data_IF_782791205562
#
_entry.id   IF_782791205562
#
_cell.length_a   1.000
_cell.length_b   1.000
_cell.length_c   1.000
_cell.angle_alpha   90.00
_cell.angle_beta   90.00
_cell.angle_gamma   90.00
#
_symmetry.space_group_name_H-M   'P 1'
#
loop_
_entity.id
_entity.type
_entity.pdbx_description
1 polymer ?
#
# COMPACT_ATOMS: atom_id res chain seq x y z
N UNK A 1 47.22 16.52 35.39
CA UNK A 1 45.45 16.74 35.26
C UNK A 1 44.64 16.91 33.77
N UNK A 2 44.20 16.42 33.31
CA UNK A 2 44.13 16.33 31.58
C UNK A 2 42.62 16.16 31.73
N UNK A 3 41.82 16.85 31.67
CA UNK A 3 40.60 16.40 31.36
C UNK A 3 39.76 16.08 29.71
N UNK A 4 39.68 14.81 29.11
CA UNK A 4 39.62 14.35 27.62
C UNK A 4 37.78 14.92 27.76
N UNK A 5 37.76 15.50 26.95
CA UNK A 5 36.57 15.90 25.98
C UNK A 5 36.21 14.71 25.27
N UNK A 6 35.12 13.43 25.68
CA UNK A 6 34.68 12.66 24.25
C UNK A 6 33.65 13.37 23.50
N UNK A 7 34.51 13.72 22.42
CA UNK A 7 33.56 14.31 20.96
C UNK A 7 32.31 12.75 20.87
N UNK A 8 31.17 13.74 20.68
CA UNK A 8 29.71 13.17 20.34
C UNK A 8 30.00 13.31 18.88
N UNK A 9 29.81 12.18 18.16
CA UNK A 9 30.02 12.14 16.78
C UNK A 9 29.41 10.97 16.03
N UNK A 10 28.53 10.46 15.94
CA UNK A 10 27.51 9.75 15.12
C UNK A 10 26.20 10.09 14.92
N UNK A 11 25.82 11.04 14.57
CA UNK A 11 24.76 11.42 13.87
C UNK A 11 24.52 11.52 12.51
N UNK A 12 24.12 9.69 11.81
CA UNK A 12 24.14 9.25 10.87
C UNK A 12 22.79 10.28 10.43
N UNK A 13 23.21 11.12 9.46
CA UNK A 13 22.04 11.97 8.64
C UNK A 13 20.57 10.62 7.90
N UNK A 14 19.54 10.92 7.99
CA UNK A 14 19.21 10.07 7.58
C UNK A 14 18.63 9.99 6.25
N UNK A 15 18.91 9.05 5.31
CA UNK A 15 19.21 7.87 4.22
C UNK A 15 18.24 8.95 3.56
N UNK A 16 18.32 9.86 2.05
CA UNK A 16 17.13 10.54 1.55
C UNK A 16 16.05 9.69 0.91
N UNK A 17 15.58 8.81 1.71
CA UNK A 17 14.05 8.26 0.79
C UNK A 17 14.09 8.88 -0.35
N UNK A 18 14.06 8.23 -1.64
CA UNK A 18 13.36 9.58 -2.62
C UNK A 18 11.78 9.41 -2.54
N UNK A 19 11.40 10.61 -2.67
CA UNK A 19 9.87 11.09 -2.66
C UNK A 19 9.19 10.32 -2.91
N UNK A 20 9.15 9.26 -2.69
CA UNK A 20 7.77 8.30 -3.87
C UNK A 20 6.53 8.70 -4.00
N UNK A 21 6.17 9.53 -3.16
CA UNK A 21 4.70 10.61 -2.75
C UNK A 21 5.07 11.82 -4.29
N UNK A 22 6.14 12.03 -4.28
CA UNK A 22 5.99 13.32 -5.75
C UNK A 22 6.21 12.51 -7.02
N UNK A 23 6.23 10.97 -7.02
CA UNK A 23 6.02 10.80 -8.46
C UNK A 23 4.81 9.76 -8.60
N UNK A 24 4.24 9.30 -7.26
CA UNK A 24 2.98 8.53 -7.47
C UNK A 24 1.41 8.96 -7.07
N UNK A 25 1.13 9.79 -8.30
CA UNK A 25 -0.41 10.78 -7.80
C UNK A 25 -1.32 9.75 -6.92
N UNK A 26 -1.14 8.62 -7.55
CA UNK A 26 -2.54 7.82 -6.81
C UNK A 26 -2.07 7.28 -4.78
N UNK A 27 -1.11 7.30 -4.50
CA UNK A 27 -0.51 6.86 -3.50
C UNK A 27 -0.58 7.92 -2.92
N UNK A 28 -0.27 9.61 -3.66
CA UNK A 28 -0.85 10.73 -2.81
C UNK A 28 -2.57 10.66 -2.24
N UNK A 29 -3.01 10.58 -3.33
CA UNK A 29 -4.93 10.51 -3.47
C UNK A 29 -4.79 10.02 -1.83
N UNK A 30 -4.31 8.29 -2.07
CA UNK A 30 -4.36 7.41 -0.91
C UNK A 30 -4.35 8.23 0.19
N UNK A 31 -3.11 8.58 0.62
CA UNK A 31 -2.44 9.36 1.71
C UNK A 31 -3.40 10.58 2.19
N UNK A 32 -4.17 11.11 1.51
CA UNK A 32 -5.06 12.41 1.91
C UNK A 32 -6.29 11.43 2.78
N UNK A 33 -6.56 10.41 2.90
CA UNK A 33 -8.04 9.58 3.44
C UNK A 33 -7.60 8.99 4.75
N UNK A 34 -5.93 9.01 4.88
CA UNK A 34 -5.48 8.24 5.75
C UNK A 34 -5.39 9.31 7.13
N UNK A 35 -6.30 8.51 8.48
CA UNK A 35 -5.53 9.12 9.71
C UNK A 35 -4.27 8.91 10.10
N UNK A 36 -3.54 9.91 10.60
CA UNK A 36 -2.12 9.62 11.43
C UNK A 36 -2.10 8.53 12.13
N UNK A 37 -1.36 7.57 12.21
CA UNK A 37 -1.40 6.45 13.66
C UNK A 37 -1.87 6.27 13.98
N UNK A 38 -3.04 5.67 12.99
CA UNK A 38 -3.57 4.76 12.20
C UNK A 38 -3.30 3.54 12.21
N UNK A 39 -4.66 2.32 12.15
CA UNK A 39 -4.31 0.75 11.73
C UNK A 39 -4.84 0.80 10.19
N UNK A 40 -3.60 0.63 9.38
CA UNK A 40 -4.13 0.43 7.84
C UNK A 40 -3.65 -1.04 7.59
N UNK A 41 -5.19 -2.06 6.85
CA UNK A 41 -4.60 -2.69 5.70
C UNK A 41 -4.62 -2.38 4.49
N UNK A 42 -3.74 -3.17 3.20
CA UNK A 42 -3.74 -3.25 2.07
C UNK A 42 -3.85 -4.24 1.55
N UNK A 43 -5.05 -4.79 0.58
CA UNK A 43 -4.83 -6.10 0.29
C UNK A 43 -4.71 -6.03 -1.20
N UNK A 44 -3.63 -6.88 -1.68
CA UNK A 44 -2.86 -7.04 -2.60
C UNK A 44 -1.82 -5.83 -2.47
N UNK A 45 -0.61 -5.87 -1.68
CA UNK A 45 0.15 -4.83 -1.07
C UNK A 45 1.17 -4.79 -1.96
N UNK A 46 1.21 -5.54 -2.91
CA UNK A 46 2.61 -5.93 -3.76
C UNK A 46 3.73 -5.69 -3.10
N UNK A 47 4.30 -5.14 -3.62
CA UNK A 47 5.97 -4.86 -3.02
C UNK A 47 6.03 -3.70 -1.61
N UNK A 48 4.61 -3.57 -1.33
CA UNK A 48 4.35 -2.62 0.19
C UNK A 48 4.94 -1.36 0.19
N UNK A 49 4.78 -0.80 -1.40
CA UNK A 49 5.44 0.86 -1.53
C UNK A 49 4.42 1.57 -0.67
N UNK A 50 3.56 1.66 -0.62
CA UNK A 50 2.24 2.23 -0.34
C UNK A 50 2.18 2.32 0.88
N UNK A 51 2.84 0.91 1.83
CA UNK A 51 2.26 1.36 3.06
C UNK A 51 3.52 1.57 3.57
N UNK A 52 4.86 0.87 3.09
CA UNK A 52 6.06 2.16 3.64
C UNK A 52 6.17 3.54 3.72
N UNK A 53 5.28 4.36 2.44
CA UNK A 53 4.96 5.56 2.32
C UNK A 53 4.15 6.04 3.42
N UNK A 54 2.77 5.33 3.60
CA UNK A 54 2.02 6.00 4.71
C UNK A 54 2.33 5.57 6.08
N UNK A 55 3.42 4.57 6.57
CA UNK A 55 4.24 4.51 7.64
C UNK A 55 5.77 5.67 7.73
N UNK A 56 5.90 5.93 6.83
CA UNK A 56 6.86 7.21 6.93
C UNK A 56 6.40 8.12 6.94
N UNK A 57 5.13 8.64 6.51
CA UNK A 57 4.49 10.08 6.29
C UNK A 57 3.67 10.41 7.51
N UNK A 58 3.26 9.32 8.06
CA UNK A 58 1.87 9.21 8.77
C UNK A 58 1.65 8.48 10.29
N UNK A 59 3.18 8.01 10.46
CA UNK A 59 3.35 6.44 11.57
C UNK A 59 2.06 5.76 11.68
N UNK A 60 1.16 5.62 10.85
CA UNK A 60 0.49 4.31 10.76
C UNK A 60 1.22 3.54 11.09
N UNK A 61 0.28 2.09 11.84
CA UNK A 61 0.44 0.55 11.73
C UNK A 61 -0.15 -0.27 10.39
N UNK A 62 0.75 -0.30 9.52
CA UNK A 62 0.71 -0.51 8.39
C UNK A 62 0.36 -2.59 8.33
N UNK A 63 -0.43 -3.09 7.68
CA UNK A 63 -0.17 -5.00 7.70
C UNK A 63 -0.58 -4.38 5.88
N UNK A 64 -0.05 -5.70 5.43
CA UNK A 64 -0.22 -5.81 4.00
C UNK A 64 -0.91 -7.45 3.52
N UNK A 65 -1.68 -7.76 3.19
CA UNK A 65 -2.01 -9.01 2.06
C UNK A 65 -1.13 -9.00 0.63
N UNK A 66 -0.83 -9.91 0.54
CA UNK A 66 -0.15 -10.31 -0.76
C UNK A 66 0.26 -12.01 -1.00
N UNK A 67 -0.37 -12.36 -2.30
CA UNK A 67 -0.60 -14.05 -3.03
C UNK A 67 1.10 -14.20 -3.60
N UNK A 68 2.14 -12.90 -4.35
CA UNK A 68 3.25 -13.48 -4.97
C UNK A 68 4.20 -13.34 -3.95
N UNK A 69 4.99 -14.67 -4.11
CA UNK A 69 6.25 -14.82 -2.90
C UNK A 69 7.01 -13.42 -3.44
N UNK A 70 7.59 -13.09 -4.14
CA UNK A 70 8.03 -12.08 -4.56
C UNK A 70 7.57 -10.73 -3.88
N UNK A 71 6.30 -10.55 -4.30
CA UNK A 71 5.86 -9.37 -3.77
C UNK A 71 6.11 -9.07 -1.96
N UNK A 72 5.71 -10.65 -1.66
CA UNK A 72 5.70 -10.83 -0.10
C UNK A 72 7.22 -10.74 0.36
N UNK A 73 8.34 -10.90 -0.15
CA UNK A 73 9.42 -10.72 0.01
C UNK A 73 9.88 -9.28 -0.34
N UNK A 74 9.52 -8.84 -1.14
CA UNK A 74 10.26 -7.35 -1.30
C UNK A 74 9.13 -6.80 -0.29
N UNK A 75 8.08 -6.53 0.22
CA UNK A 75 7.47 -6.17 1.45
C UNK A 75 8.06 -6.37 2.31
N UNK A 76 8.50 -7.41 3.04
CA UNK A 76 9.26 -7.48 4.40
C UNK A 76 10.19 -6.84 4.09
N UNK A 77 11.73 -7.13 3.36
CA UNK A 77 12.71 -6.46 2.83
C UNK A 77 12.56 -4.56 3.17
N UNK A 78 11.39 -3.98 3.29
CA UNK A 78 10.92 -2.80 3.26
C UNK A 78 10.52 -2.50 4.66
N UNK A 79 10.25 -3.59 5.17
CA UNK A 79 10.31 -4.22 6.73
C UNK A 79 8.31 -3.34 6.65
N UNK A 80 7.38 -4.02 5.99
CA UNK A 80 6.31 -4.11 5.93
C UNK A 80 5.76 -5.13 6.48
N UNK A 81 5.01 -5.49 7.48
CA UNK A 81 3.89 -6.53 7.95
C UNK A 81 3.30 -7.10 7.19
N UNK A 82 3.54 -8.24 6.30
CA UNK A 82 2.86 -8.53 4.89
C UNK A 82 2.30 -10.22 5.31
N UNK A 83 1.26 -10.49 5.20
CA UNK A 83 0.41 -11.99 5.16
C UNK A 83 0.44 -12.53 3.51
N UNK A 84 1.02 -13.82 3.66
CA UNK A 84 0.96 -14.10 2.75
C UNK A 84 -0.29 -15.26 2.08
N UNK A 85 -1.46 -14.64 1.81
CA UNK A 85 -2.54 -15.12 1.53
C UNK A 85 -3.18 -14.59 0.11
N UNK A 86 -4.08 -15.53 -0.33
CA UNK A 86 -5.02 -15.20 -1.66
C UNK A 86 -6.24 -14.78 -0.50
N UNK A 87 -6.82 -13.15 -1.19
CA UNK A 87 -7.72 -12.37 -0.91
C UNK A 87 -9.36 -13.52 -1.36
N UNK A 88 -9.49 -14.10 -2.31
CA UNK A 88 -10.42 -14.67 -2.15
C UNK A 88 -10.91 -15.79 -1.58
N UNK A 89 -10.22 -16.53 -0.04
CA UNK A 89 -10.15 -17.35 0.85
C UNK A 89 -10.79 -16.29 1.91
N UNK A 90 -11.22 -15.09 1.68
CA UNK A 90 -11.59 -14.36 2.80
C UNK A 90 -10.82 -14.07 3.56
N UNK A 91 -10.92 -12.88 4.67
CA UNK A 91 -10.49 -12.00 6.15
C UNK A 91 -10.50 -12.86 7.21
N UNK A 92 -10.86 -13.93 7.44
CA UNK A 92 -11.33 -14.78 8.35
C UNK A 92 -10.31 -14.52 9.51
N UNK A 93 -8.98 -14.68 9.13
CA UNK A 93 -7.66 -13.98 10.51
C UNK A 93 -8.47 -12.86 11.40
N UNK A 94 -8.94 -11.87 11.10
CA UNK A 94 -9.36 -10.25 11.38
C UNK A 94 -10.47 -10.35 11.43
N UNK A 95 -10.72 -9.61 12.77
CA UNK A 95 -12.04 -9.72 13.76
C UNK A 95 -12.81 -8.42 12.79
N UNK A 96 -13.69 -8.29 13.26
CA UNK A 96 -14.99 -7.30 12.91
C UNK A 96 -14.27 -5.75 13.01
N UNK A 97 -13.94 -4.59 12.45
CA UNK A 97 -12.92 -3.48 12.90
C UNK A 97 -12.39 -3.16 13.02
N UNK A 98 -11.64 -4.24 13.08
CA UNK A 98 -10.09 -3.75 13.69
C UNK A 98 -8.74 -3.30 13.37
N UNK A 99 -9.19 -2.85 11.70
CA UNK A 99 -8.63 -2.13 11.10
C UNK A 99 -9.23 -0.62 10.74
N UNK A 100 -8.61 0.75 10.81
CA UNK A 100 -9.17 1.97 11.20
C UNK A 100 -9.30 2.13 9.44
N UNK A 101 -8.68 1.80 8.14
CA UNK A 101 -8.76 1.67 7.03
C UNK A 101 -8.35 0.75 6.75
N UNK A 102 -9.35 -0.04 5.04
CA UNK A 102 -8.77 -1.20 4.44
C UNK A 102 -8.73 -0.44 3.16
N UNK A 103 -7.43 -0.78 2.43
CA UNK A 103 -7.11 -0.24 1.09
C UNK A 103 -7.65 -1.69 0.41
N UNK A 104 -8.27 -1.32 -0.85
CA UNK A 104 -7.68 -2.24 -2.57
C UNK A 104 -7.40 -1.48 -3.36
N UNK A 105 -5.72 -1.11 -3.44
CA UNK A 105 -5.35 -0.71 -5.06
C UNK A 105 -5.06 -1.15 -5.90
N UNK A 106 -5.53 -0.70 -6.94
CA UNK A 106 -5.67 -1.71 -8.30
C UNK A 106 -5.15 -3.12 -8.66
N UNK A 107 -5.94 -3.69 -7.42
CA UNK A 107 -6.36 -5.35 -7.24
C UNK A 107 -7.69 -5.55 -7.46
N UNK A 108 -8.32 -4.85 -7.32
CA UNK A 108 -9.90 -5.77 -7.97
C UNK A 108 -10.34 -6.17 -9.86
N UNK A 109 -9.13 -5.62 -10.50
CA UNK A 109 -9.67 -6.68 -11.70
C UNK A 109 -9.17 -7.82 -11.74
N UNK A 110 -8.21 -8.20 -10.69
CA UNK A 110 -7.49 -9.58 -10.51
C UNK A 110 -8.64 -10.37 -9.87
N UNK A 111 -9.66 -9.97 -9.26
CA UNK A 111 -10.56 -10.76 -8.15
C UNK A 111 -11.32 -11.43 -8.95
N UNK A 112 -11.69 -12.81 -9.10
CA UNK A 112 -12.50 -13.36 -9.47
C UNK A 112 -13.99 -12.80 -8.48
N UNK A 113 -14.30 -13.15 -7.32
CA UNK A 113 -15.61 -13.60 -6.30
C UNK A 113 -15.15 -11.80 -5.65
N UNK A 114 -14.96 -10.43 -6.58
CA UNK A 114 -15.04 -9.03 -5.89
C UNK A 114 -16.30 -8.94 -5.14
N UNK A 115 -17.32 -9.67 -5.02
CA UNK A 115 -18.41 -8.93 -4.03
C UNK A 115 -18.06 -9.49 -2.46
N UNK A 116 -17.18 -10.53 -2.38
CA UNK A 116 -16.94 -11.44 -0.92
C UNK A 116 -16.27 -10.63 -0.97
N UNK A 117 -15.11 -9.85 -1.66
CA UNK A 117 -13.65 -9.68 -0.90
C UNK A 117 -14.59 -7.94 -0.11
N UNK A 118 -14.99 -7.40 -0.96
CA UNK A 118 -15.89 -6.00 -0.80
C UNK A 118 -16.52 -5.91 0.60
N UNK A 119 -17.19 -7.03 0.90
CA UNK A 119 -18.29 -7.50 2.01
C UNK A 119 -16.61 -7.62 3.00
N UNK A 120 -16.01 -8.52 2.85
CA UNK A 120 -14.70 -8.70 4.05
C UNK A 120 -14.08 -7.25 4.12
N UNK A 121 -13.60 -6.72 3.41
CA UNK A 121 -13.48 -5.27 3.43
C UNK A 121 -14.50 -4.38 4.78
N UNK A 122 -15.40 -4.29 4.27
CA UNK A 122 -16.96 -3.36 4.68
C UNK A 122 -16.71 -4.02 6.54
N UNK A 123 -16.40 -5.55 6.32
CA UNK A 123 -16.20 -5.85 7.88
C UNK A 123 -15.20 -5.77 8.60
N UNK A 124 -14.30 -6.12 8.00
CA UNK A 124 -12.91 -5.88 8.70
C UNK A 124 -12.46 -3.94 9.07
N UNK A 125 -12.35 -3.64 7.81
CA UNK A 125 -12.46 -1.88 8.10
C UNK A 125 -13.73 -1.03 8.54
N UNK A 126 -13.30 -0.15 9.32
CA UNK A 126 -13.99 0.90 9.88
C UNK A 126 -14.53 1.89 8.28
N UNK A 127 -13.18 2.36 7.43
CA UNK A 127 -13.04 2.78 6.26
C UNK A 127 -12.52 1.89 4.88
N UNK A 128 -12.94 1.72 4.21
CA UNK A 128 -12.97 1.38 3.04
C UNK A 128 -11.85 2.67 1.86
N UNK A 129 -11.03 2.45 1.29
CA UNK A 129 -10.95 3.01 -0.14
C UNK A 129 -10.20 2.07 -1.27
N UNK A 130 -11.06 1.90 -1.84
CA UNK A 130 -10.87 1.49 -3.33
C UNK A 130 -10.49 1.89 -4.80
N UNK A 131 -9.54 1.86 -5.20
CA UNK A 131 -8.69 2.36 -6.54
C UNK A 131 -8.79 1.50 -7.55
N UNK A 132 -9.06 1.85 -8.80
CA UNK A 132 -8.93 1.67 -9.90
C UNK A 132 -8.51 2.11 -11.19
N UNK A 133 -8.07 1.56 -12.27
CA UNK A 133 -7.21 2.09 -13.10
C UNK A 133 -8.29 3.33 -13.81
N UNK A 134 -8.09 4.31 -14.05
CA UNK A 134 -8.93 5.75 -15.06
C UNK A 134 -9.07 4.88 -16.09
N UNK A 135 -9.69 4.17 -16.79
CA UNK A 135 -9.94 3.38 -18.23
C UNK A 135 -10.67 4.55 -19.30
N UNK A 136 -11.52 5.87 -18.20
CA UNK A 136 -11.64 6.42 -18.98
C UNK A 136 -10.26 8.45 -19.62
N UNK A 137 -9.49 7.91 -18.86
CA UNK A 137 -8.84 8.83 -19.35
C UNK A 137 -8.31 9.02 -20.66
N UNK A 138 -8.42 10.53 -21.18
CA UNK A 138 -7.65 10.29 -22.91
C UNK A 138 -6.63 9.94 -23.18
N UNK A 139 -5.60 9.69 -22.68
CA UNK A 139 -4.45 8.98 -23.88
C UNK A 139 -4.59 7.32 -23.73
N UNK A 140 -5.63 7.20 -22.54
CA UNK A 140 -6.44 5.45 -22.60
C UNK A 140 -6.96 5.10 -23.89
N UNK A 141 -7.99 5.87 -23.85
CA UNK A 141 -8.97 6.01 -24.59
C UNK A 141 -8.47 6.24 -26.19
N UNK A 142 -7.56 6.86 -26.68
CA UNK A 142 -6.61 6.90 -27.71
C UNK A 142 -6.29 5.74 -28.18
N UNK A 143 -5.56 5.09 -27.03
CA UNK A 143 -4.98 3.93 -27.12
C UNK A 143 -5.53 2.35 -27.38
N UNK A 144 -6.98 2.47 -26.87
CA UNK A 144 -7.53 1.56 -27.63
C UNK A 144 -8.58 1.90 -28.87
N UNK A 145 -9.07 2.93 -29.25
CA UNK A 145 -9.16 2.86 -30.37
C UNK A 145 -8.04 2.97 -31.56
N UNK A 146 -6.63 2.87 -31.14
CA UNK A 146 -5.61 2.62 -32.10
C UNK A 146 -5.47 0.89 -32.20
N UNK A 147 -6.11 -0.19 -31.33
CA UNK A 147 -6.14 -1.03 -31.06
C UNK A 147 -4.88 -1.93 -29.93
N UNK A 148 -4.30 -0.94 -29.51
CA UNK A 148 -3.51 -0.49 -28.62
C UNK A 148 -4.36 -1.13 -26.63
N UNK A 149 -3.66 -2.07 -26.53
CA UNK A 149 -3.97 -2.08 -24.88
C UNK A 149 -3.24 -1.11 -23.92
N UNK A 150 -3.70 -0.04 -23.20
CA UNK A 150 -3.21 0.43 -22.46
C UNK A 150 -2.49 -0.27 -20.98
N UNK A 151 -1.09 -0.07 -21.39
CA UNK A 151 0.04 -0.70 -20.65
C UNK A 151 -0.36 0.08 -19.38
N UNK A 152 -0.54 0.06 -18.07
CA UNK A 152 0.16 0.70 -17.13
C UNK A 152 1.65 0.31 -16.62
N UNK A 153 2.54 1.07 -16.56
CA UNK A 153 3.67 0.74 -15.91
C UNK A 153 4.08 -0.02 -14.58
N UNK A 154 2.86 0.21 -14.13
CA UNK A 154 2.49 -0.28 -12.78
C UNK A 154 2.22 -1.75 -12.81
N UNK A 155 2.44 -2.73 -13.72
CA UNK A 155 2.20 -4.23 -13.36
C UNK A 155 4.04 -4.66 -13.14
#
# INVERSE_FOLDING_TARGET
MTTETLSAQNAAAPSAVPNILADRADFRAIARWIEPNSTVLDLGCADGSLLRVLQDELDVQAYGIEIDDAGVLAAAKKGVQVIQQNLEGGLALFEDKSFDTVILSQTLQTIHNTAQVLREMLRVGRECIVSFPNFGYWPHRLSIFRGRMPVSEAL
#
